data_IF_088929380923
#
_entry.id   IF_088929380923
#
_cell.length_a   1.000
_cell.length_b   1.000
_cell.length_c   1.000
_cell.angle_alpha   90.00
_cell.angle_beta   90.00
_cell.angle_gamma   90.00
#
_symmetry.space_group_name_H-M   'P 1'
#
loop_
_entity.id
_entity.type
_entity.pdbx_description
1 polymer ?
#
# COMPACT_ATOMS: atom_id res chain seq x y z
N UNK A 1 -14.57 -12.80 -16.70
CA UNK A 1 -13.46 -12.74 -16.56
C UNK A 1 -12.73 -12.04 -17.14
N UNK A 2 -12.96 -11.50 -18.44
CA UNK A 2 -11.93 -10.36 -19.25
C UNK A 2 -12.58 -8.95 -18.60
N UNK A 3 -13.42 -8.98 -18.40
CA UNK A 3 -13.74 -7.30 -18.25
C UNK A 3 -13.23 -7.26 -16.42
N UNK A 4 -13.01 -7.66 -15.72
CA UNK A 4 -12.54 -7.89 -13.96
C UNK A 4 -11.01 -7.60 -14.48
N UNK A 5 -9.85 -8.65 -15.17
CA UNK A 5 -9.01 -8.13 -15.67
C UNK A 5 -8.78 -7.18 -16.12
N UNK A 6 -9.26 -6.56 -17.26
CA UNK A 6 -8.94 -5.52 -18.04
C UNK A 6 -9.46 -3.79 -17.28
N UNK A 7 -10.34 -4.30 -15.88
CA UNK A 7 -10.30 -3.03 -14.74
C UNK A 7 -9.12 -3.04 -14.11
N UNK A 8 -9.07 -4.07 -13.56
CA UNK A 8 -7.78 -4.35 -12.60
C UNK A 8 -6.05 -3.88 -13.42
N UNK A 9 -6.30 -4.32 -14.66
CA UNK A 9 -4.79 -3.65 -15.09
C UNK A 9 -5.08 -2.06 -15.53
N UNK A 10 -5.78 -1.32 -15.92
CA UNK A 10 -6.15 -0.01 -16.40
C UNK A 10 -6.09 0.39 -15.00
N UNK A 11 -6.85 0.40 -13.63
CA UNK A 11 -6.80 1.03 -12.59
C UNK A 11 -4.90 0.42 -12.03
N UNK A 12 -4.29 -0.28 -11.86
CA UNK A 12 -2.88 -0.79 -11.58
C UNK A 12 -2.23 0.53 -12.18
N UNK A 13 -2.38 0.44 -13.72
CA UNK A 13 -1.69 1.18 -14.74
C UNK A 13 -1.47 2.44 -14.25
N UNK A 14 -2.66 2.84 -14.63
CA UNK A 14 -3.22 4.62 -13.93
C UNK A 14 -2.22 5.01 -12.81
N UNK A 15 -2.61 4.05 -11.07
CA UNK A 15 -1.86 4.10 -10.23
C UNK A 15 -0.38 4.30 -9.95
N UNK A 16 0.36 2.98 -10.79
CA UNK A 16 1.56 2.95 -11.33
C UNK A 16 2.14 4.40 -12.03
N UNK A 17 1.60 4.78 -13.05
CA UNK A 17 1.66 5.99 -13.74
C UNK A 17 1.85 7.72 -12.48
N UNK A 18 0.60 7.46 -11.88
CA UNK A 18 0.65 8.54 -11.04
C UNK A 18 1.54 8.61 -9.84
N UNK A 19 2.30 7.30 -8.98
CA UNK A 19 2.52 7.69 -7.96
C UNK A 19 4.30 7.55 -8.38
N UNK A 20 4.44 7.36 -9.51
CA UNK A 20 6.14 7.20 -10.55
C UNK A 20 6.51 8.76 -10.36
N UNK A 21 5.00 9.59 -10.29
CA UNK A 21 5.23 11.39 -10.80
C UNK A 21 6.21 11.65 -9.12
N UNK A 22 5.57 10.97 -8.05
CA UNK A 22 6.56 11.11 -6.73
C UNK A 22 6.94 10.15 -5.78
N UNK A 23 8.28 9.99 -7.67
CA UNK A 23 9.12 9.04 -6.94
C UNK A 23 8.97 7.65 -6.26
N UNK A 24 7.72 7.10 -6.43
CA UNK A 24 7.58 5.97 -5.94
C UNK A 24 7.21 5.02 -6.81
N UNK A 25 7.56 3.53 -7.15
CA UNK A 25 7.34 2.77 -7.37
C UNK A 25 6.05 1.90 -6.99
N UNK A 26 5.35 1.71 -7.64
CA UNK A 26 3.71 0.86 -6.88
C UNK A 26 4.38 -0.85 -7.89
N UNK A 27 4.48 -2.18 -6.89
CA UNK A 27 5.39 -2.73 -7.52
C UNK A 27 4.14 -3.26 -7.59
N UNK A 28 3.14 -3.85 -6.36
CA UNK A 28 2.11 -4.60 -7.08
C UNK A 28 0.56 -4.03 -6.10
N UNK A 29 -0.12 -4.48 -6.37
CA UNK A 29 -1.68 -4.08 -5.68
C UNK A 29 -2.35 -5.18 -5.31
N UNK A 30 -3.53 -5.59 -4.55
CA UNK A 30 -4.49 -6.24 -4.61
C UNK A 30 -6.07 -5.16 -4.53
N UNK A 31 -7.03 -5.65 -5.61
CA UNK A 31 -8.38 -4.94 -5.82
C UNK A 31 -9.28 -6.24 -5.10
N UNK A 32 -10.50 -5.57 -4.63
CA UNK A 32 -11.73 -6.44 -4.21
C UNK A 32 -12.78 -5.84 -5.09
N UNK A 33 -13.58 -6.61 -5.80
CA UNK A 33 -14.98 -6.38 -6.92
C UNK A 33 -15.92 -7.57 -6.57
N UNK A 34 -17.23 -6.15 -6.23
CA UNK A 34 -18.26 -6.87 -5.93
C UNK A 34 -19.02 -6.89 -7.40
N UNK A 35 -19.94 -7.82 -7.38
CA UNK A 35 -21.36 -7.89 -8.32
C UNK A 35 -22.67 -7.20 -7.98
N UNK A 36 -23.13 -5.91 -8.40
CA UNK A 36 -24.43 -5.74 -8.10
C UNK A 36 -25.71 -6.30 -8.83
N UNK A 37 -26.73 -5.91 -8.08
CA UNK A 37 -27.65 -6.83 -8.64
C UNK A 37 -28.23 -6.89 -9.79
N UNK A 38 -27.61 -5.56 -10.49
CA UNK A 38 -27.79 -5.43 -11.81
C UNK A 38 -26.57 -5.60 -13.24
N UNK A 39 -26.08 -6.32 -12.48
CA UNK A 39 -25.44 -6.90 -13.12
C UNK A 39 -23.81 -6.06 -13.50
N UNK A 40 -23.73 -5.02 -12.33
CA UNK A 40 -22.50 -3.81 -13.07
C UNK A 40 -21.41 -4.73 -12.09
N UNK A 41 -20.17 -4.12 -12.54
CA UNK A 41 -18.91 -4.67 -11.33
C UNK A 41 -18.47 -3.59 -10.54
N UNK A 42 -18.04 -3.72 -9.50
CA UNK A 42 -17.92 -2.42 -8.52
C UNK A 42 -16.52 -3.01 -7.60
N UNK A 43 -15.88 -2.02 -8.38
CA UNK A 43 -14.68 -1.78 -7.09
C UNK A 43 -14.97 -1.35 -5.88
N UNK A 44 -14.51 -2.45 -4.62
CA UNK A 44 -14.91 -2.30 -3.49
C UNK A 44 -13.87 -2.22 -2.20
N UNK A 45 -13.59 -2.42 -1.19
CA UNK A 45 -12.74 -2.41 -0.30
C UNK A 45 -11.49 -0.96 -0.47
N UNK A 46 -10.65 -0.56 0.05
CA UNK A 46 -9.67 -0.15 -0.23
C UNK A 46 -8.62 -0.07 -1.52
N UNK A 47 -8.24 0.37 -1.74
CA UNK A 47 -7.55 0.88 -3.37
C UNK A 47 -6.21 1.55 -3.17
N UNK A 48 -5.18 1.10 -3.94
CA UNK A 48 -3.87 1.14 -3.83
C UNK A 48 -3.53 2.23 -2.47
N UNK A 49 -3.91 1.42 -1.36
CA UNK A 49 -3.25 1.95 -0.26
C UNK A 49 -1.89 1.01 0.25
N UNK A 50 -0.73 1.71 1.01
CA UNK A 50 0.27 1.04 1.84
C UNK A 50 0.03 -0.45 2.23
N UNK A 51 -1.57 -0.55 2.54
CA UNK A 51 -1.99 -2.14 3.36
C UNK A 51 -2.27 -2.90 2.00
N UNK A 52 -2.49 -2.52 0.78
CA UNK A 52 -3.27 -3.28 -0.36
C UNK A 52 -1.94 -3.69 -1.02
N UNK A 53 -1.00 -2.41 -1.13
CA UNK A 53 -0.07 -2.23 -2.05
C UNK A 53 1.45 -2.63 -1.57
N UNK A 54 2.55 -3.15 -2.69
CA UNK A 54 3.63 -2.40 -2.45
C UNK A 54 4.21 -1.04 -2.73
N UNK A 55 5.10 -0.13 -2.15
CA UNK A 55 5.80 0.84 -2.15
C UNK A 55 6.99 0.81 -2.14
N UNK A 56 7.54 1.76 -3.36
CA UNK A 56 9.18 1.15 -3.41
C UNK A 56 9.37 2.44 -3.28
N UNK A 57 10.55 3.17 -2.74
CA UNK A 57 10.84 4.76 -3.39
C UNK A 57 11.98 4.15 -4.59
N UNK A 58 11.90 4.91 -5.39
CA UNK A 58 11.97 4.60 -6.69
C UNK A 58 13.87 5.24 -7.02
N UNK A 59 13.96 5.89 -6.44
CA UNK A 59 15.58 6.28 -5.96
C UNK A 59 16.50 5.35 -5.33
N UNK A 60 16.02 4.41 -4.97
CA UNK A 60 16.91 3.20 -4.23
C UNK A 60 16.15 1.64 -4.89
N UNK A 61 15.26 1.79 -5.85
CA UNK A 61 15.28 0.65 -6.25
C UNK A 61 16.34 0.09 -7.31
N UNK A 62 16.88 -1.23 -7.44
CA UNK A 62 17.77 -1.84 -8.07
C UNK A 62 17.06 -3.49 -8.25
N UNK A 63 16.89 -4.04 -9.52
CA UNK A 63 16.68 -4.95 -9.92
C UNK A 63 17.94 -6.48 -9.38
N UNK A 64 17.33 -7.37 -8.88
CA UNK A 64 17.84 -8.95 -8.39
C UNK A 64 17.85 -8.83 -7.19
N UNK A 65 17.57 -7.85 -6.22
CA UNK A 65 17.37 -7.70 -4.46
C UNK A 65 16.54 -7.73 -4.37
N UNK A 66 15.69 -7.76 -2.70
CA UNK A 66 14.91 -7.07 -2.48
C UNK A 66 15.01 -5.55 -2.06
N UNK A 67 13.75 -5.02 -2.58
CA UNK A 67 13.83 -3.51 -2.11
C UNK A 67 13.71 -2.89 -0.66
N UNK A 68 13.74 -1.94 -0.73
CA UNK A 68 13.19 -1.21 0.41
C UNK A 68 11.58 -0.74 -0.17
N UNK A 69 11.36 -0.79 1.15
CA UNK A 69 9.51 -0.56 1.25
C UNK A 69 9.13 0.75 2.20
N UNK A 70 8.37 1.43 1.45
CA UNK A 70 7.65 2.38 2.32
C UNK A 70 6.42 2.13 2.74
N UNK A 71 6.05 0.65 3.03
CA UNK A 71 4.85 -0.23 3.60
C UNK A 71 5.31 -0.77 5.03
N UNK A 72 4.59 -2.00 5.44
CA UNK A 72 4.97 -2.68 6.63
C UNK A 72 6.48 -3.00 6.92
N UNK A 73 7.33 -2.92 6.20
CA UNK A 73 8.59 -3.36 6.56
C UNK A 73 9.30 -3.04 7.52
N UNK A 74 9.21 -2.02 8.42
CA UNK A 74 9.50 -2.13 9.94
C UNK A 74 8.72 -2.77 10.92
N UNK A 75 7.56 -3.68 10.64
CA UNK A 75 6.38 -4.49 11.25
C UNK A 75 7.68 -6.16 11.07
N UNK A 76 7.48 -5.90 9.25
CA UNK A 76 7.81 -7.47 9.27
C UNK A 76 9.55 -7.36 9.75
N UNK A 77 10.74 -6.70 9.16
CA UNK A 77 12.17 -6.81 9.77
C UNK A 77 12.22 -7.13 11.20
N UNK A 78 11.15 -6.43 11.87
CA UNK A 78 11.12 -6.37 13.50
C UNK A 78 10.84 -7.99 14.02
N UNK A 79 9.64 -8.33 13.29
CA UNK A 79 9.36 -10.18 13.54
C UNK A 79 9.91 -10.99 13.43
N UNK A 80 10.56 -10.67 12.31
CA UNK A 80 11.46 -11.55 11.41
C UNK A 80 13.23 -11.65 12.02
N UNK A 81 13.08 -10.85 13.00
CA UNK A 81 14.02 -10.52 13.73
C UNK A 81 14.31 -11.67 15.15
N UNK A 82 12.67 -11.37 15.67
CA UNK A 82 12.35 -11.87 16.79
C UNK A 82 12.66 -14.01 16.75
N UNK A 83 13.80 -14.57 17.55
CA UNK A 83 14.02 -15.55 17.86
C UNK A 83 13.19 -16.57 18.19
N UNK A 84 12.18 -16.05 19.46
CA UNK A 84 11.61 -16.64 20.36
C UNK A 84 10.00 -16.63 20.04
N UNK A 85 9.49 -16.09 18.62
CA UNK A 85 8.34 -16.39 18.29
C UNK A 85 8.49 -16.96 16.90
N UNK A 86 7.40 -18.30 16.98
CA UNK A 86 7.48 -19.20 16.15
C UNK A 86 6.49 -18.71 15.16
N UNK A 87 5.95 -17.18 14.72
CA UNK A 87 5.14 -16.71 14.03
C UNK A 87 3.64 -17.27 14.04
N UNK A 88 3.19 -17.74 15.45
CA UNK A 88 1.94 -18.07 15.76
C UNK A 88 1.43 -17.05 16.61
N UNK A 89 0.08 -17.02 16.55
CA UNK A 89 -0.84 -15.72 17.47
C UNK A 89 -0.96 -16.58 18.99
N UNK A 90 -0.78 -15.77 20.01
CA UNK A 90 -0.98 -14.17 19.85
C UNK A 90 0.84 -13.38 19.42
N UNK A 91 1.26 -12.71 18.63
CA UNK A 91 1.93 -12.04 17.97
C UNK A 91 2.66 -10.99 19.07
N UNK A 92 3.92 -11.17 19.79
CA UNK A 92 4.31 -10.14 20.90
C UNK A 92 4.03 -8.64 20.43
N UNK A 93 3.73 -7.67 21.47
CA UNK A 93 3.71 -6.16 21.17
C UNK A 93 5.02 -5.63 20.52
N UNK A 94 4.65 -5.14 19.43
CA UNK A 94 5.16 -4.09 18.67
C UNK A 94 6.14 -2.81 19.36
N UNK A 95 7.64 -2.63 19.65
CA UNK A 95 7.82 -1.75 20.44
C UNK A 95 7.46 -0.31 19.76
N UNK A 96 7.35 0.87 20.50
CA UNK A 96 6.82 2.43 19.89
C UNK A 96 7.51 2.83 19.10
N UNK A 97 9.01 2.31 18.54
CA UNK A 97 10.29 2.95 18.20
C UNK A 97 9.46 1.94 16.15
N UNK A 98 8.91 1.00 16.24
CA UNK A 98 8.41 -0.07 15.02
C UNK A 98 7.03 1.04 14.66
N UNK A 99 6.21 1.13 15.95
CA UNK A 99 4.92 1.95 15.44
C UNK A 99 5.22 3.29 14.96
N UNK A 100 6.31 3.88 14.75
CA UNK A 100 6.32 4.89 14.97
C UNK A 100 7.20 5.36 13.48
N UNK A 101 7.99 4.56 13.33
CA UNK A 101 8.55 4.31 11.71
C UNK A 101 7.64 3.53 10.57
N UNK A 102 7.05 3.00 10.91
CA UNK A 102 5.39 2.61 10.14
C UNK A 102 5.04 3.53 9.82
N UNK A 103 4.41 4.63 11.34
CA UNK A 103 3.07 5.47 10.91
C UNK A 103 4.05 6.98 10.02
N UNK A 104 5.25 6.90 10.18
CA UNK A 104 5.57 8.25 9.59
C UNK A 104 5.76 7.76 7.72
N UNK A 105 6.54 6.30 7.87
CA UNK A 105 5.88 5.76 6.24
C UNK A 105 5.02 5.86 5.85
N UNK A 106 3.82 5.97 6.24
CA UNK A 106 2.74 5.48 5.45
C UNK A 106 1.89 6.87 5.86
N UNK A 107 2.60 8.09 6.17
CA UNK A 107 2.46 9.92 6.21
C UNK A 107 3.12 10.14 5.55
N UNK A 108 4.35 9.58 5.19
CA UNK A 108 5.25 9.96 4.30
C UNK A 108 4.18 9.76 2.54
N UNK A 109 4.44 8.68 2.12
CA UNK A 109 3.83 8.08 1.20
C UNK A 109 2.18 9.05 0.96
N UNK A 110 1.12 9.22 1.87
CA UNK A 110 0.39 9.70 1.67
C UNK A 110 0.44 11.20 1.21
N UNK A 111 1.44 12.04 1.84
CA UNK A 111 2.16 13.54 1.65
C UNK A 111 2.37 13.26 0.39
N UNK A 112 3.14 12.48 -0.15
CA UNK A 112 3.58 12.60 -1.57
C UNK A 112 2.09 12.95 -2.31
N UNK A 113 1.59 11.39 -2.37
CA UNK A 113 0.58 11.02 -3.54
C UNK A 113 -0.59 12.46 -3.29
N UNK A 114 -0.61 12.97 -2.18
CA UNK A 114 -2.23 13.85 -1.65
C UNK A 114 -1.47 15.32 -1.52
N UNK A 115 -0.29 15.91 -1.60
CA UNK A 115 0.37 16.95 -1.31
C UNK A 115 -0.59 18.20 -0.05
N UNK A 116 -0.53 17.28 0.56
CA UNK A 116 -1.36 17.27 2.38
C UNK A 116 -0.98 16.98 3.49
N UNK A 117 -0.64 17.36 4.65
CA UNK A 117 -0.63 16.42 5.96
C UNK A 117 -2.39 15.80 5.97
N UNK A 118 -2.28 15.02 6.81
CA UNK A 118 -3.33 13.86 6.86
C UNK A 118 -4.23 14.95 7.88
N UNK A 119 -4.21 15.81 8.60
CA UNK A 119 -4.77 16.16 9.82
C UNK A 119 -5.70 17.68 8.35
N UNK A 120 -5.25 17.97 7.59
CA UNK A 120 -5.48 19.22 7.21
C UNK A 120 -6.42 18.68 5.56
N UNK A 121 -6.03 16.92 4.93
CA UNK A 121 -6.68 16.62 4.28
C UNK A 121 -8.51 16.60 4.63
N UNK A 122 -9.04 17.07 2.94
CA UNK A 122 -10.64 16.81 3.20
C UNK A 122 -11.10 15.71 2.06
N UNK A 123 -11.70 14.95 2.45
CA UNK A 123 -11.83 13.80 1.34
C UNK A 123 -12.69 14.22 0.18
N UNK A 124 -12.47 14.03 -1.03
CA UNK A 124 -13.53 14.71 -1.86
C UNK A 124 -14.75 13.75 -1.71
N UNK A 125 -15.80 14.95 -2.20
CA UNK A 125 -17.27 14.71 -2.15
C UNK A 125 -17.88 14.25 -3.25
N UNK A 126 -17.56 12.70 -3.54
CA UNK A 126 -18.17 12.13 -4.59
C UNK A 126 -20.17 11.81 -4.47
N UNK A 127 -20.19 12.80 -5.69
CA UNK A 127 -22.05 13.15 -5.91
C UNK A 127 -22.17 11.50 -6.60
#
# INVERSE_FOLDING_TARGET
ANRLRDLSLAIYEHGATTTKEYGIILADTKFEFGHHPDGRLLLIDEVLTPDSSRFWPADLYTPGQGQPSLDKQPVRDFLDGLTDWDKSPPPPDLPDHVVRETTDRYLDIFRRLTGTDLDEFRPPHFE
#
